data_IF_160775308996
#
_entry.id   IF_160775308996
#
_cell.length_a   1.000
_cell.length_b   1.000
_cell.length_c   1.000
_cell.angle_alpha   90.00
_cell.angle_beta   90.00
_cell.angle_gamma   90.00
#
_symmetry.space_group_name_H-M   'P 1'
#
loop_
_entity.id
_entity.type
_entity.pdbx_description
1 polymer ?
#
# COMPACT_ATOMS: atom_id res chain seq x y z
N UNK A 1 4.12 23.36 10.80
CA UNK A 1 4.63 22.63 10.84
C UNK A 1 5.33 22.08 9.48
N UNK A 2 6.24 21.56 9.22
CA UNK A 2 6.62 20.81 8.27
C UNK A 2 5.53 19.56 8.15
N UNK A 3 5.34 19.35 7.04
CA UNK A 3 4.78 18.46 6.31
C UNK A 3 5.18 17.15 6.57
N UNK A 4 4.80 15.94 6.67
CA UNK A 4 5.55 14.49 7.13
C UNK A 4 4.85 13.67 6.75
N UNK A 5 5.60 12.39 5.65
CA UNK A 5 5.08 11.71 5.06
C UNK A 5 5.36 10.14 5.16
N UNK A 6 4.69 9.11 5.54
CA UNK A 6 5.11 7.69 5.25
C UNK A 6 5.85 7.28 3.83
N UNK A 7 7.30 6.84 3.72
CA UNK A 7 7.32 6.05 3.04
C UNK A 7 7.31 4.57 3.30
N UNK A 8 6.55 3.29 2.38
CA UNK A 8 6.38 1.97 2.30
C UNK A 8 7.16 1.48 0.74
N UNK A 9 7.74 1.29 1.84
CA UNK A 9 8.85 -0.14 0.56
C UNK A 9 8.02 -1.26 0.28
N UNK A 10 7.56 -2.10 -1.16
CA UNK A 10 7.48 -2.80 -1.86
C UNK A 10 8.40 -3.79 -2.95
N UNK A 11 9.22 -4.39 -2.05
CA UNK A 11 10.50 -5.04 -2.42
C UNK A 11 10.60 -5.45 -3.58
N UNK A 12 9.26 -6.76 -3.92
CA UNK A 12 9.39 -7.30 -5.03
C UNK A 12 8.03 -8.08 -5.30
N UNK A 13 6.62 -7.65 -5.40
CA UNK A 13 5.76 -7.96 -5.80
C UNK A 13 5.00 -9.31 -6.66
N UNK A 14 4.62 -9.57 -6.69
CA UNK A 14 3.83 -11.14 -7.11
C UNK A 14 4.50 -11.96 -8.47
N UNK A 15 4.81 -11.22 -9.91
CA UNK A 15 5.02 -11.49 -10.98
C UNK A 15 6.71 -11.28 -11.15
N UNK A 16 7.24 -10.32 -10.86
CA UNK A 16 8.65 -10.61 -11.10
C UNK A 16 9.61 -11.57 -10.59
N UNK A 17 10.51 -11.55 -11.17
CA UNK A 17 11.54 -12.50 -10.44
C UNK A 17 13.02 -12.18 -10.88
N UNK A 18 14.02 -12.96 -10.12
CA UNK A 18 15.42 -12.35 -10.72
C UNK A 18 16.01 -12.41 -12.04
N UNK A 19 15.23 -13.16 -12.81
CA UNK A 19 15.25 -12.86 -14.43
C UNK A 19 15.19 -11.33 -14.90
N UNK A 20 14.27 -10.40 -14.11
CA UNK A 20 13.69 -9.01 -14.36
C UNK A 20 14.49 -8.49 -13.90
N UNK A 21 15.39 -8.79 -12.61
CA UNK A 21 16.32 -7.52 -11.91
C UNK A 21 17.10 -8.31 -11.24
N UNK A 22 18.24 -9.05 -11.29
CA UNK A 22 19.06 -9.35 -10.27
C UNK A 22 18.95 -9.12 -8.84
N UNK A 23 18.55 -8.02 -8.39
CA UNK A 23 18.27 -7.42 -7.02
C UNK A 23 17.05 -7.69 -6.67
N UNK A 24 15.96 -8.48 -7.23
CA UNK A 24 15.02 -8.94 -6.19
C UNK A 24 14.46 -9.45 -6.02
N UNK A 25 14.58 -9.43 -4.08
CA UNK A 25 14.40 -10.54 -2.91
C UNK A 25 13.28 -10.99 -3.68
N UNK A 26 13.47 -12.72 -3.55
CA UNK A 26 12.64 -13.52 -3.41
C UNK A 26 12.40 -14.38 -2.77
N UNK A 27 13.68 -15.01 -1.86
CA UNK A 27 13.49 -15.80 -0.42
C UNK A 27 13.04 -14.44 0.80
N UNK A 28 12.91 -15.18 2.13
CA UNK A 28 11.97 -14.93 3.19
C UNK A 28 13.75 -14.09 3.52
N UNK A 29 14.99 -14.82 3.89
CA UNK A 29 16.17 -14.04 4.32
C UNK A 29 16.23 -12.37 2.87
N UNK A 30 16.51 -12.57 1.75
CA UNK A 30 16.93 -11.83 0.43
C UNK A 30 15.65 -10.64 0.87
N UNK A 31 14.49 -11.17 1.01
CA UNK A 31 13.22 -10.01 1.90
C UNK A 31 13.48 -9.26 3.31
N UNK A 32 14.04 -10.02 3.78
CA UNK A 32 14.24 -9.47 5.18
C UNK A 32 15.35 -8.41 4.98
N UNK A 33 16.54 -8.95 4.48
CA UNK A 33 18.11 -8.26 4.02
C UNK A 33 17.71 -6.73 3.29
N UNK A 34 16.64 -7.16 2.58
CA UNK A 34 16.22 -6.00 1.70
C UNK A 34 15.17 -4.75 2.43
N UNK A 35 14.61 -5.37 3.53
CA UNK A 35 13.63 -4.41 4.47
C UNK A 35 14.93 -3.68 5.63
N UNK A 36 15.75 -4.59 6.22
CA UNK A 36 16.47 -3.89 7.03
C UNK A 36 17.01 -2.87 6.44
N UNK A 37 17.94 -3.14 5.35
CA UNK A 37 18.43 -1.88 4.01
C UNK A 37 17.61 -0.85 3.73
N UNK A 38 16.19 -0.82 3.70
CA UNK A 38 15.18 0.01 3.81
C UNK A 38 15.24 1.12 4.71
N UNK A 39 14.85 -0.01 5.85
CA UNK A 39 14.95 0.75 7.45
C UNK A 39 15.83 1.70 7.65
N UNK A 40 16.49 1.26 6.93
CA UNK A 40 18.05 2.59 7.37
C UNK A 40 18.25 4.02 6.34
N UNK A 41 17.31 3.78 5.47
CA UNK A 41 16.96 4.61 5.00
C UNK A 41 15.30 5.48 4.81
N UNK A 42 15.09 5.15 5.85
CA UNK A 42 13.91 5.80 6.93
C UNK A 42 12.21 5.40 5.98
N UNK A 43 12.00 3.81 5.43
CA UNK A 43 10.97 3.14 5.10
C UNK A 43 10.38 2.70 6.96
N UNK A 44 9.24 3.82 6.89
CA UNK A 44 8.11 3.39 7.90
C UNK A 44 7.48 2.05 7.63
N UNK A 45 6.72 1.63 6.56
CA UNK A 45 6.40 0.59 6.36
C UNK A 45 6.76 -0.22 5.23
N UNK A 46 6.61 -1.59 5.43
CA UNK A 46 7.40 -2.63 3.55
C UNK A 46 5.43 -3.44 3.80
N UNK A 47 5.37 -3.82 2.32
CA UNK A 47 4.63 -4.23 1.56
C UNK A 47 4.79 -5.54 0.84
N UNK A 48 5.13 -6.80 1.75
CA UNK A 48 5.39 -8.43 1.50
C UNK A 48 4.51 -8.84 0.62
N UNK A 49 5.37 -9.80 -0.39
CA UNK A 49 4.70 -10.92 -1.06
C UNK A 49 5.65 -11.80 -0.87
N UNK A 50 4.93 -12.45 -0.39
CA UNK A 50 5.71 -14.21 -0.05
C UNK A 50 5.77 -15.26 -1.17
N UNK A 51 6.75 -15.91 -1.41
CA UNK A 51 6.62 -16.94 -2.60
C UNK A 51 7.02 -18.05 -1.98
N UNK A 52 6.26 -19.29 -2.69
CA UNK A 52 7.12 -20.59 -2.93
C UNK A 52 8.30 -21.14 -2.91
N UNK A 53 8.62 -21.99 -2.95
CA UNK A 53 10.23 -23.03 -3.16
C UNK A 53 10.60 -22.56 -4.48
N UNK A 54 9.83 -22.26 -5.56
CA UNK A 54 10.02 -21.96 -6.90
C UNK A 54 10.21 -20.55 -7.08
N UNK A 55 10.01 -19.90 -6.34
CA UNK A 55 10.11 -17.96 -6.37
C UNK A 55 8.67 -17.81 -6.86
N UNK A 56 7.89 -18.34 -7.13
CA UNK A 56 6.62 -18.32 -7.35
C UNK A 56 5.54 -17.21 -6.10
N UNK A 57 4.29 -16.30 -6.53
CA UNK A 57 3.54 -15.73 -6.14
C UNK A 57 2.97 -16.79 -5.07
N UNK A 58 3.35 -16.42 -3.31
CA UNK A 58 2.08 -17.92 -2.62
C UNK A 58 1.35 -16.77 -1.85
N UNK A 59 0.07 -17.10 -1.17
CA UNK A 59 -1.10 -16.75 -0.37
C UNK A 59 -0.71 -18.05 1.12
N UNK A 60 -0.02 -19.05 0.32
CA UNK A 60 -0.04 -20.08 1.22
C UNK A 60 0.29 -20.05 2.47
N UNK A 61 -0.55 -20.14 4.01
CA UNK A 61 -0.38 -19.33 5.23
C UNK A 61 1.26 -19.85 5.84
N UNK A 62 1.62 -20.99 5.10
CA UNK A 62 3.51 -21.48 5.62
C UNK A 62 4.40 -20.50 5.41
N UNK A 63 3.88 -20.63 4.06
CA UNK A 63 5.12 -19.33 3.32
C UNK A 63 4.96 -17.75 3.95
N UNK A 64 3.50 -17.41 3.79
CA UNK A 64 3.63 -15.88 4.97
C UNK A 64 3.88 -16.04 6.21
N UNK A 65 3.57 -17.01 6.91
CA UNK A 65 4.03 -17.08 8.06
C UNK A 65 5.73 -16.91 8.45
N UNK A 66 6.65 -18.13 7.48
CA UNK A 66 7.77 -17.89 7.18
C UNK A 66 8.82 -16.98 6.91
N UNK A 67 7.77 -15.69 5.40
CA UNK A 67 8.21 -14.63 5.60
C UNK A 67 8.16 -13.61 6.67
N UNK A 68 7.05 -13.65 6.59
CA UNK A 68 6.44 -12.70 8.23
C UNK A 68 7.17 -12.71 9.43
N UNK A 69 7.55 -13.81 9.42
CA UNK A 69 8.39 -14.03 11.16
C UNK A 69 9.63 -13.79 10.61
N UNK A 70 10.33 -13.90 9.63
CA UNK A 70 11.79 -13.53 9.50
C UNK A 70 11.97 -12.37 9.35
N UNK A 71 11.17 -11.61 7.93
CA UNK A 71 11.30 -10.10 8.66
C UNK A 71 11.05 -9.45 10.15
N UNK A 72 10.24 -9.93 10.50
CA UNK A 72 10.50 -9.42 12.05
C UNK A 72 10.88 -9.37 12.70
N UNK A 73 11.60 -10.72 12.64
CA UNK A 73 12.89 -11.25 13.84
C UNK A 73 14.06 -10.22 13.56
N UNK A 74 14.52 -9.82 11.86
CA UNK A 74 15.26 -8.91 11.24
C UNK A 74 14.88 -7.17 12.03
N UNK A 75 13.81 -7.00 11.88
CA UNK A 75 13.77 -5.26 11.98
C UNK A 75 12.74 -4.55 13.05
N UNK A 76 11.88 -5.97 13.81
CA UNK A 76 11.25 -5.94 15.51
C UNK A 76 9.88 -4.91 14.67
N UNK A 77 9.37 -4.16 15.76
CA UNK A 77 8.95 -2.59 15.55
C UNK A 77 9.02 -1.78 15.33
N UNK A 78 10.77 -1.79 14.46
CA UNK A 78 10.94 -0.41 13.66
C UNK A 78 10.35 -0.29 12.38
N UNK A 79 9.51 -1.34 12.12
CA UNK A 79 8.88 -0.94 10.24
C UNK A 79 7.66 -1.82 10.56
N UNK A 80 6.75 -0.92 10.12
CA UNK A 80 5.25 -1.23 9.54
C UNK A 80 5.38 -2.85 9.24
N UNK A 81 4.73 -4.06 9.17
CA UNK A 81 4.95 -5.20 8.23
C UNK A 81 3.76 -5.36 8.14
N UNK A 82 3.12 -4.77 6.69
CA UNK A 82 2.45 -5.50 6.07
C UNK A 82 2.21 -6.35 5.04
N UNK A 83 1.19 -7.47 5.30
CA UNK A 83 1.16 -8.60 4.35
C UNK A 83 0.07 -8.06 3.28
N UNK A 84 0.70 -8.43 1.77
CA UNK A 84 0.12 -8.73 0.38
C UNK A 84 -1.53 -9.74 0.78
N UNK A 85 -2.89 -9.82 -0.08
CA UNK A 85 -3.55 -10.13 -0.34
C UNK A 85 -4.15 -10.50 -2.21
N UNK A 86 -3.20 -10.01 -2.88
CA UNK A 86 -2.92 -10.21 -4.07
C UNK A 86 -3.50 -10.95 -4.67
N UNK A 87 -4.74 -11.33 -5.03
CA UNK A 87 -4.99 -12.58 -6.00
C UNK A 87 -4.19 -13.17 -6.85
N UNK A 88 -3.81 -12.35 -8.08
CA UNK A 88 -2.92 -12.05 -9.74
C UNK A 88 -4.06 -13.58 -10.15
N UNK A 89 -5.43 -13.78 -9.99
CA UNK A 89 -6.16 -14.71 -11.05
C UNK A 89 -6.11 -15.61 -10.48
N UNK A 90 -5.10 -16.08 -9.02
CA UNK A 90 -5.19 -17.76 -8.73
C UNK A 90 -5.91 -17.87 -7.67
N UNK A 91 -6.57 -16.51 -6.63
CA UNK A 91 -6.71 -17.23 -5.24
C UNK A 91 -8.48 -16.44 -5.09
N UNK A 92 -8.37 -17.38 -4.16
CA UNK A 92 -10.37 -16.66 -4.45
C UNK A 92 -10.49 -15.50 -2.58
N UNK A 93 -11.09 -14.86 -3.28
CA UNK A 93 -11.80 -13.90 -1.84
C UNK A 93 -11.43 -15.07 -0.52
N UNK A 94 -12.31 -16.30 -0.16
CA UNK A 94 -12.27 -16.41 1.22
C UNK A 94 -10.69 -17.06 1.11
N UNK A 95 -10.12 -17.34 0.26
CA UNK A 95 -8.28 -17.85 0.70
C UNK A 95 -7.66 -16.87 0.89
N UNK A 96 -8.27 -15.05 0.66
CA UNK A 96 -6.99 -13.85 0.47
C UNK A 96 -7.91 -13.70 2.53
N UNK A 97 -8.97 -14.23 2.51
CA UNK A 97 -9.70 -13.74 3.64
C UNK A 97 -8.83 -14.52 4.86
N UNK A 98 -9.02 -16.10 4.29
CA UNK A 98 -8.15 -16.95 5.27
C UNK A 98 -7.10 -16.83 5.71
N UNK A 99 -6.10 -16.30 4.54
CA UNK A 99 -4.71 -16.40 5.08
C UNK A 99 -4.85 -14.78 6.14
N UNK A 100 -5.23 -14.07 6.25
CA UNK A 100 -5.29 -12.79 7.01
C UNK A 100 -5.60 -13.18 8.72
N UNK A 101 -7.06 -14.16 8.66
CA UNK A 101 -7.28 -14.74 9.88
C UNK A 101 -6.61 -15.41 10.26
N UNK A 102 -5.90 -16.64 9.73
CA UNK A 102 -4.59 -17.44 10.02
C UNK A 102 -3.69 -16.74 10.64
N UNK A 103 -2.98 -15.57 10.14
CA UNK A 103 -1.59 -14.72 10.45
C UNK A 103 -2.37 -13.97 11.25
N UNK A 104 -2.82 -13.21 11.03
CA UNK A 104 -3.38 -12.12 12.68
C UNK A 104 -2.46 -11.01 12.01
N UNK A 105 -2.02 -10.87 10.94
CA UNK A 105 -0.53 -9.65 10.82
C UNK A 105 -1.14 -8.09 11.12
N UNK A 106 0.44 -7.27 11.67
CA UNK A 106 0.01 -5.86 12.10
C UNK A 106 -1.29 -5.00 10.84
N UNK A 107 -0.98 -5.41 9.58
CA UNK A 107 -1.18 -4.95 8.38
C UNK A 107 -1.10 -5.28 7.45
N UNK A 108 -2.20 -5.35 6.60
CA UNK A 108 -2.54 -6.29 5.53
C UNK A 108 -3.33 -5.21 4.35
N UNK A 109 -3.17 -5.74 3.22
CA UNK A 109 -3.29 -4.75 2.21
C UNK A 109 -4.68 -5.52 1.42
N UNK A 110 -5.79 -4.61 0.83
CA UNK A 110 -7.37 -4.97 0.03
C UNK A 110 -7.37 -4.24 -0.95
N UNK A 111 -7.10 -5.52 -1.77
CA UNK A 111 -7.77 -4.82 -3.47
C UNK A 111 -9.30 -4.98 -3.27
N UNK A 112 -9.91 -3.83 -3.52
CA UNK A 112 -11.40 -3.82 -3.14
C UNK A 112 -12.27 -4.43 -4.15
N UNK A 113 -11.97 -4.45 -5.78
CA UNK A 113 -12.88 -5.48 -6.40
C UNK A 113 -12.32 -7.19 -6.56
N UNK A 114 -11.18 -7.26 -6.09
CA UNK A 114 -11.18 -8.37 -5.65
C UNK A 114 -11.51 -9.34 -4.38
N UNK A 115 -11.81 -8.60 -3.42
CA UNK A 115 -12.54 -8.80 -1.98
C UNK A 115 -14.02 -8.99 -2.01
N UNK A 116 -14.52 -7.52 -2.91
CA UNK A 116 -15.89 -7.35 -2.86
C UNK A 116 -15.99 -7.27 -4.34
N UNK A 117 -15.97 -8.31 -5.12
CA UNK A 117 -16.50 -8.47 -6.73
C UNK A 117 -17.63 -7.75 -7.11
N UNK A 118 -18.85 -8.33 -6.37
CA UNK A 118 -20.05 -7.64 -6.59
C UNK A 118 -21.31 -7.99 -5.55
N UNK A 119 -22.39 -7.86 -5.56
CA UNK A 119 -23.16 -7.56 -4.44
C UNK A 119 -23.67 -8.53 -3.22
N UNK A 120 -23.28 -10.00 -4.23
CA UNK A 120 -23.06 -11.03 -3.20
C UNK A 120 -22.18 -11.21 -2.33
N UNK A 121 -21.05 -10.71 -2.24
CA UNK A 121 -20.09 -10.94 -1.53
C UNK A 121 -20.06 -9.91 -0.43
N UNK A 122 -20.90 -8.72 -0.46
CA UNK A 122 -21.35 -7.76 0.70
C UNK A 122 -21.06 -8.53 1.80
N UNK A 123 -21.81 -9.86 2.84
CA UNK A 123 -22.25 -10.52 3.68
C UNK A 123 -20.69 -10.62 4.28
N UNK A 124 -20.43 -11.47 3.66
CA UNK A 124 -18.84 -12.30 3.79
C UNK A 124 -17.42 -11.28 3.91
N UNK A 125 -17.69 -10.09 3.33
CA UNK A 125 -16.85 -8.90 3.01
C UNK A 125 -17.11 -8.16 4.31
N UNK A 126 -18.00 -7.89 4.40
CA UNK A 126 -19.15 -7.20 5.99
C UNK A 126 -18.45 -7.67 6.99
N UNK A 127 -18.80 -8.98 7.18
CA UNK A 127 -18.04 -9.81 8.37
C UNK A 127 -16.70 -10.06 8.67
N UNK A 128 -16.09 -9.75 7.82
CA UNK A 128 -14.44 -9.82 6.92
C UNK A 128 -14.06 -8.36 7.41
N UNK A 129 -14.40 -7.47 6.88
CA UNK A 129 -13.68 -6.42 7.31
C UNK A 129 -14.11 -5.76 8.79
N UNK A 130 -15.09 -6.37 9.41
CA UNK A 130 -15.58 -6.13 10.69
C UNK A 130 -14.50 -6.48 11.45
N UNK A 131 -14.30 -7.77 10.87
CA UNK A 131 -13.63 -8.59 12.04
C UNK A 131 -11.91 -8.01 11.71
N UNK A 132 -11.32 -7.44 10.78
CA UNK A 132 -10.00 -6.93 10.52
C UNK A 132 -10.20 -5.91 11.72
N UNK A 133 -11.69 -4.96 11.96
CA UNK A 133 -11.65 -4.03 12.68
C UNK A 133 -11.01 -4.41 14.70
N UNK A 134 -12.19 -5.24 14.66
CA UNK A 134 -11.58 -6.01 15.74
C UNK A 134 -10.76 -6.65 16.44
N UNK A 135 -9.70 -6.80 15.64
CA UNK A 135 -8.17 -7.52 15.42
C UNK A 135 -7.44 -6.26 15.37
N UNK A 136 -7.63 -5.10 15.52
CA UNK A 136 -6.63 -4.14 15.08
C UNK A 136 -5.58 -4.24 13.58
N UNK A 137 -6.05 -5.24 13.18
CA UNK A 137 -5.15 -5.22 11.77
C UNK A 137 -5.41 -3.78 11.21
N UNK A 138 -4.50 -2.79 10.69
CA UNK A 138 -4.51 -1.91 10.04
C UNK A 138 -4.54 -2.16 8.63
N UNK A 139 -5.68 -1.70 7.58
CA UNK A 139 -6.18 -2.08 6.36
C UNK A 139 -5.49 -0.78 5.77
N UNK A 140 -5.04 -1.37 4.37
CA UNK A 140 -4.78 -0.43 3.48
C UNK A 140 -5.89 -1.05 2.12
N UNK A 141 -6.77 -0.03 1.94
CA UNK A 141 -7.88 -0.61 1.03
C UNK A 141 -6.90 -0.07 -0.70
N UNK A 142 -6.81 -1.00 -1.44
CA UNK A 142 -6.47 -0.55 -3.12
C UNK A 142 -7.41 -0.31 -3.50
N UNK A 143 -7.25 0.71 -4.48
CA UNK A 143 -8.05 1.40 -5.22
C UNK A 143 -7.16 1.88 -6.66
N UNK A 144 -7.86 1.60 -8.17
CA UNK A 144 -7.18 1.94 -9.26
C UNK A 144 -7.57 3.29 -9.83
N UNK A 145 -8.36 3.38 -9.51
CA UNK A 145 -9.49 5.29 -10.30
C UNK A 145 -10.61 5.46 -9.33
N UNK A 146 -10.31 6.09 -10.03
CA UNK A 146 -11.81 7.68 -9.31
C UNK A 146 -12.83 6.99 -8.95
N UNK A 147 -13.57 5.85 -10.02
CA UNK A 147 -14.55 4.97 -9.97
C UNK A 147 -14.35 4.01 -8.97
N UNK A 148 -13.29 3.38 -8.53
CA UNK A 148 -12.81 2.87 -7.50
C UNK A 148 -13.00 3.55 -6.17
N UNK A 149 -12.83 4.38 -6.39
CA UNK A 149 -12.61 5.17 -4.80
C UNK A 149 -13.78 5.76 -4.68
N UNK A 150 -14.99 6.32 -5.34
CA UNK A 150 -16.41 6.16 -5.13
C UNK A 150 -16.84 4.79 -4.36
N UNK A 151 -16.37 4.00 -5.30
CA UNK A 151 -16.88 2.44 -4.51
C UNK A 151 -16.70 2.50 -3.27
N UNK A 152 -15.35 2.76 -2.81
CA UNK A 152 -14.82 2.64 -1.43
C UNK A 152 -15.77 3.18 -0.38
N UNK A 153 -15.83 4.67 -1.19
CA UNK A 153 -16.92 5.73 -0.08
C UNK A 153 -18.21 4.93 0.17
N UNK A 154 -19.04 4.53 -1.02
CA UNK A 154 -20.22 4.20 -1.27
C UNK A 154 -20.00 2.19 -0.24
N UNK A 155 -19.45 1.69 -0.26
CA UNK A 155 -18.62 0.66 0.90
C UNK A 155 -18.86 1.13 2.53
N UNK A 156 -18.10 2.00 2.67
CA UNK A 156 -18.64 2.67 3.77
C UNK A 156 -19.31 3.05 4.61
N UNK A 157 -20.23 4.23 4.01
CA UNK A 157 -21.70 4.47 3.81
C UNK A 157 -22.35 3.08 4.29
N UNK A 158 -22.45 2.34 3.07
CA UNK A 158 -23.41 1.28 2.90
C UNK A 158 -23.26 0.10 4.30
N UNK A 159 -21.67 0.60 5.08
CA UNK A 159 -21.46 -0.23 6.58
C UNK A 159 -21.16 -1.59 6.15
N UNK A 160 -20.86 -1.48 4.58
CA UNK A 160 -19.81 -2.89 4.56
C UNK A 160 -18.47 -2.83 4.45
N UNK A 161 -18.00 -1.85 4.39
CA UNK A 161 -16.84 -1.61 5.16
C UNK A 161 -16.93 -0.81 6.57
N UNK A 162 -15.85 -1.11 7.93
CA UNK A 162 -16.37 0.14 8.87
C UNK A 162 -16.09 1.73 8.75
N UNK A 163 -16.59 2.33 9.57
CA UNK A 163 -16.74 3.57 9.52
C UNK A 163 -14.97 3.98 10.08
N UNK A 164 -14.59 3.56 10.31
CA UNK A 164 -12.78 3.63 11.21
C UNK A 164 -11.83 2.54 10.71
N UNK A 165 -10.65 3.01 11.27
CA UNK A 165 -9.80 2.19 10.61
C UNK A 165 -9.22 2.05 8.98
N UNK A 166 -8.74 3.39 8.51
CA UNK A 166 -8.45 3.42 7.20
C UNK A 166 -7.53 3.98 6.76
N UNK A 167 -6.95 3.47 5.94
CA UNK A 167 -5.68 3.61 4.70
C UNK A 167 -6.20 3.28 3.46
N UNK A 168 -5.75 4.28 2.41
CA UNK A 168 -6.08 3.70 1.27
C UNK A 168 -4.91 3.97 0.62
N UNK A 169 -4.84 3.09 -0.73
CA UNK A 169 -3.61 2.86 -1.52
C UNK A 169 -4.21 3.17 -2.82
N UNK A 170 -3.64 4.51 -3.54
CA UNK A 170 -4.02 4.90 -5.06
C UNK A 170 -2.89 4.22 -5.99
N UNK A 171 -2.81 3.60 -6.97
CA UNK A 171 -2.71 2.70 -7.58
C UNK A 171 -2.30 3.49 -9.20
N UNK A 172 -1.17 3.50 -9.56
CA UNK A 172 -1.21 4.21 -10.98
C UNK A 172 -0.71 3.54 -11.93
N UNK A 173 -1.05 4.04 -13.13
CA UNK A 173 -0.28 2.93 -14.26
C UNK A 173 -0.59 1.27 -13.96
N UNK A 174 -1.51 0.96 -13.22
CA UNK A 174 -1.61 -0.98 -13.48
C UNK A 174 -2.46 -1.18 -14.13
N UNK A 175 -3.35 -0.34 -15.08
CA UNK A 175 -3.99 -0.84 -16.28
C UNK A 175 -3.88 -0.25 -17.75
N UNK A 176 -2.42 0.36 -17.20
CA UNK A 176 -2.11 0.78 -18.44
C UNK A 176 -1.71 -0.16 -19.73
N UNK A 177 -1.76 0.25 -20.72
CA UNK A 177 -1.28 -1.22 -21.57
C UNK A 177 0.28 -1.44 -21.66
N UNK A 178 0.91 -0.17 -21.20
CA UNK A 178 2.85 -0.42 -21.13
C UNK A 178 2.81 0.11 -19.51
N UNK A 179 2.18 -0.67 -18.63
CA UNK A 179 2.11 -0.09 -17.13
C UNK A 179 3.07 1.04 -17.21
N UNK A 180 2.59 2.36 -17.16
CA UNK A 180 3.77 3.27 -17.30
C UNK A 180 2.67 4.30 -16.30
N UNK A 181 3.18 5.01 -15.83
CA UNK A 181 2.15 5.94 -14.99
C UNK A 181 2.98 7.53 -15.11
N UNK A 182 2.07 8.77 -15.03
CA UNK A 182 2.65 9.97 -15.16
C UNK A 182 1.59 10.44 -13.74
N UNK A 183 2.44 11.78 -13.14
CA UNK A 183 2.03 12.72 -12.31
C UNK A 183 0.78 12.90 -12.50
N UNK A 184 0.29 13.05 -14.08
CA UNK A 184 -1.24 13.60 -14.62
C UNK A 184 -2.17 12.41 -13.63
N UNK A 185 -1.71 11.51 -13.68
CA UNK A 185 -2.68 9.81 -13.63
C UNK A 185 -3.26 10.24 -12.19
N UNK A 186 -2.29 11.36 -11.42
CA UNK A 186 -3.62 11.76 -9.84
C UNK A 186 -4.22 12.62 -9.87
N UNK A 187 -4.40 13.72 -10.91
CA UNK A 187 -5.39 14.66 -11.21
C UNK A 187 -6.69 14.40 -10.75
N UNK A 188 -7.21 13.09 -11.71
CA UNK A 188 -8.64 12.56 -11.58
C UNK A 188 -8.94 12.18 -9.95
N UNK A 189 -8.18 12.25 -9.51
CA UNK A 189 -8.09 11.69 -7.50
C UNK A 189 -8.56 12.89 -6.92
N UNK A 190 -7.55 14.24 -7.13
CA UNK A 190 -7.61 15.24 -6.44
C UNK A 190 -8.72 15.66 -5.82
N UNK A 191 -10.39 15.79 -6.60
CA UNK A 191 -11.77 16.13 -6.24
C UNK A 191 -11.85 15.52 -4.98
N UNK A 192 -11.41 14.14 -4.88
CA UNK A 192 -11.76 13.60 -3.45
C UNK A 192 -10.90 13.28 -2.50
N UNK A 193 -9.63 13.43 -2.56
CA UNK A 193 -8.96 13.33 -1.96
C UNK A 193 -9.05 14.50 -0.79
N UNK A 194 -9.33 15.06 -0.78
CA UNK A 194 -10.29 16.38 0.41
C UNK A 194 -11.00 15.75 1.22
N UNK A 195 -11.91 14.45 0.68
CA UNK A 195 -13.00 14.13 1.19
C UNK A 195 -12.69 13.27 1.95
N UNK A 196 -11.34 12.31 1.83
CA UNK A 196 -10.65 11.40 2.54
C UNK A 196 -10.42 11.89 4.04
N UNK A 197 -10.98 11.84 5.12
CA UNK A 197 -10.58 12.05 6.15
C UNK A 197 -9.03 11.05 6.58
N UNK A 198 -9.16 10.16 6.51
CA UNK A 198 -7.74 9.46 6.16
C UNK A 198 -6.67 9.56 5.47
N UNK A 199 -5.48 8.67 5.45
CA UNK A 199 -4.19 8.57 5.11
C UNK A 199 -4.67 8.05 3.73
N UNK A 200 -3.78 8.58 2.48
CA UNK A 200 -3.62 8.12 1.34
C UNK A 200 -2.43 7.92 0.90
N UNK A 201 -1.86 7.20 0.57
CA UNK A 201 -0.68 6.36 -0.19
C UNK A 201 -1.00 5.99 -1.83
N UNK A 202 0.30 6.39 -2.30
CA UNK A 202 0.30 6.34 -4.07
C UNK A 202 1.55 5.19 -4.25
N UNK A 203 0.92 4.20 -4.72
CA UNK A 203 2.40 4.06 -5.69
C UNK A 203 2.03 4.16 -7.31
N UNK A 204 3.22 3.78 -8.35
CA UNK A 204 3.37 4.17 -9.75
C UNK A 204 3.87 3.16 -10.38
N UNK A 205 3.60 2.69 -11.26
CA UNK A 205 4.39 1.44 -12.76
C UNK A 205 4.83 2.52 -13.42
N UNK A 206 6.39 1.96 -13.46
CA UNK A 206 7.28 2.45 -14.82
C UNK A 206 8.12 3.53 -14.43
N UNK A 207 8.65 4.18 -15.06
CA UNK A 207 9.91 4.85 -15.15
C UNK A 207 9.85 6.10 -14.47
N UNK A 208 8.29 6.39 -14.39
CA UNK A 208 8.38 7.99 -14.04
C UNK A 208 6.98 7.61 -12.35
N UNK A 209 8.09 6.74 -12.18
CA UNK A 209 7.74 6.52 -10.29
C UNK A 209 7.68 7.36 -9.56
N UNK A 210 9.29 7.41 -9.08
CA UNK A 210 9.74 9.16 -8.77
C UNK A 210 8.77 10.15 -8.45
N UNK A 211 8.45 10.70 -9.79
CA UNK A 211 7.78 11.85 -10.10
C UNK A 211 6.29 12.05 -9.77
N UNK A 212 5.93 10.70 -9.74
CA UNK A 212 4.13 10.64 -9.38
C UNK A 212 4.84 10.41 -7.68
N UNK A 213 5.50 9.58 -7.30
CA UNK A 213 5.40 9.89 -5.73
C UNK A 213 5.95 10.97 -5.06
N UNK A 214 6.47 11.93 -5.62
CA UNK A 214 7.11 13.46 -5.43
C UNK A 214 5.53 14.29 -5.50
N UNK A 215 5.04 13.72 -6.51
CA UNK A 215 3.82 14.90 -6.62
C UNK A 215 2.74 14.54 -5.70
N UNK A 216 2.26 13.27 -5.14
CA UNK A 216 2.06 12.42 -3.85
C UNK A 216 2.35 13.25 -2.80
N UNK A 217 3.45 13.13 -2.48
CA UNK A 217 4.20 13.71 -1.43
C UNK A 217 3.52 15.29 -1.45
N UNK A 218 3.97 15.76 -2.09
CA UNK A 218 3.45 17.67 -2.37
C UNK A 218 2.10 17.70 -1.81
N UNK A 219 1.37 16.71 -2.30
CA UNK A 219 -0.34 16.99 -1.88
C UNK A 219 -0.57 16.22 -0.54
N UNK A 220 0.14 15.30 -0.39
CA UNK A 220 0.43 15.33 1.45
C UNK A 220 0.13 13.99 1.74
N UNK A 221 0.00 13.27 0.50
CA UNK A 221 0.01 11.84 0.81
C UNK A 221 1.32 10.87 0.83
N UNK A 222 1.43 9.56 1.44
CA UNK A 222 2.05 8.98 1.61
C UNK A 222 2.39 8.52 -0.03
N UNK A 223 3.93 7.92 0.39
CA UNK A 223 4.32 7.24 -1.10
C UNK A 223 4.80 5.48 -0.98
N UNK A 224 4.52 4.81 -1.48
CA UNK A 224 4.91 3.51 -2.00
C UNK A 224 5.75 3.36 -3.11
N UNK A 225 7.05 2.24 -2.80
CA UNK A 225 8.45 3.06 -3.51
C UNK A 225 8.77 1.63 -4.04
N UNK A 226 9.08 0.66 -4.38
CA UNK A 226 10.16 -0.41 -4.53
C UNK A 226 9.98 -1.23 -5.92
N UNK A 227 10.47 -2.34 -6.11
CA UNK A 227 10.65 -2.88 -7.34
C UNK A 227 9.14 -3.90 -7.78
N UNK A 228 8.75 -4.10 -6.76
CA UNK A 228 6.96 -4.46 -7.15
C UNK A 228 6.66 -3.52 -8.44
N UNK A 229 6.64 -2.21 -8.11
CA UNK A 229 6.05 -1.27 -8.96
C UNK A 229 7.31 -0.74 -10.29
N UNK A 230 8.07 -0.59 -9.78
CA UNK A 230 9.50 -0.10 -10.68
C UNK A 230 10.73 -0.84 -10.41
N UNK A 231 11.51 -1.26 -11.66
CA UNK A 231 12.64 -1.74 -11.07
C UNK A 231 14.02 -0.61 -12.24
N UNK A 232 13.71 0.21 -12.82
CA UNK A 232 14.13 1.36 -13.46
C UNK A 232 14.67 2.48 -12.64
N UNK A 233 15.78 2.95 -12.92
CA UNK A 233 16.03 4.56 -12.68
C UNK A 233 15.42 5.46 -13.36
N UNK A 234 15.45 6.65 -13.32
CA UNK A 234 14.85 7.80 -13.65
C UNK A 234 15.38 8.12 -15.06
N UNK A 235 16.19 7.33 -15.74
CA UNK A 235 17.29 7.29 -16.82
C UNK A 235 16.84 5.84 -17.72
N UNK A 236 16.05 5.13 -17.15
CA UNK A 236 15.31 3.48 -17.40
C UNK A 236 16.37 2.60 -17.48
N UNK A 237 17.62 2.87 -16.77
CA UNK A 237 18.48 2.29 -16.45
C UNK A 237 17.81 1.16 -15.29
N UNK A 238 18.18 -0.03 -15.02
CA UNK A 238 18.44 -0.81 -14.44
C UNK A 238 18.46 0.31 -12.95
N UNK A 239 17.67 -0.04 -11.70
CA UNK A 239 18.26 0.34 -10.73
C UNK A 239 19.03 -0.26 -9.31
N UNK A 240 19.66 0.39 -8.69
CA UNK A 240 21.05 -0.26 -8.02
C UNK A 240 20.39 -1.73 -7.06
N UNK A 241 19.55 -0.90 -6.33
CA UNK A 241 18.43 -1.43 -5.58
C UNK A 241 17.31 -0.59 -4.60
N UNK A 242 15.77 -1.47 -4.18
CA UNK A 242 15.26 -1.03 -3.29
C UNK A 242 15.60 -0.12 -2.81
N UNK A 243 16.82 -0.31 -2.02
CA UNK A 243 17.28 0.89 -1.00
C UNK A 243 17.67 2.19 -1.68
N UNK A 244 18.34 2.34 -2.74
CA UNK A 244 18.74 3.24 -3.22
C UNK A 244 17.88 4.24 -3.41
N UNK A 245 16.55 3.47 -4.35
CA UNK A 245 15.21 3.86 -4.79
C UNK A 245 14.71 4.61 -3.33
N UNK A 246 14.47 3.93 -2.42
CA UNK A 246 14.17 4.41 -1.07
C UNK A 246 15.07 6.36 -0.69
N UNK A 247 15.93 5.36 -0.39
CA UNK A 247 17.17 6.45 -0.10
C UNK A 247 16.90 8.20 -1.44
N UNK A 248 17.17 7.99 -2.64
CA UNK A 248 16.57 9.31 -3.59
C UNK A 248 15.39 9.73 -3.58
N UNK A 249 14.18 8.93 -3.05
CA UNK A 249 12.95 9.61 -3.06
C UNK A 249 13.08 10.42 -1.68
N UNK A 250 13.47 9.60 -0.59
CA UNK A 250 13.91 10.66 0.52
C UNK A 250 14.77 11.78 0.35
N UNK A 251 15.47 11.60 -0.16
CA UNK A 251 16.65 13.02 -0.84
C UNK A 251 15.94 13.89 -1.07
N UNK A 252 14.85 13.76 -2.38
CA UNK A 252 14.38 14.81 -3.19
C UNK A 252 12.93 15.09 -2.04
N UNK A 253 12.32 14.72 -1.54
CA UNK A 253 10.88 15.11 -0.60
C UNK A 253 11.88 15.82 0.61
N UNK A 254 13.01 15.64 1.25
CA UNK A 254 13.59 16.46 1.88
C UNK A 254 14.31 17.92 1.57
N UNK A 255 14.38 18.04 0.20
CA UNK A 255 14.88 19.31 -0.39
C UNK A 255 13.67 19.66 -0.30
N UNK A 256 12.29 19.53 -0.51
CA UNK A 256 10.97 20.06 -0.75
C UNK A 256 10.68 20.11 0.88
N UNK A 257 11.65 19.91 1.86
CA UNK A 257 11.26 20.19 3.24
C UNK A 257 10.16 19.59 3.65
N UNK A 258 9.77 18.37 3.30
CA UNK A 258 9.01 17.10 3.47
C UNK A 258 9.91 16.39 4.37
N UNK A 259 9.09 16.02 5.65
CA UNK A 259 9.29 15.61 6.38
C UNK A 259 8.91 14.06 6.81
N UNK A 260 9.78 12.63 6.80
CA UNK A 260 9.40 11.53 7.38
C UNK A 260 8.86 11.04 8.68
N UNK A 261 7.96 10.34 8.59
CA UNK A 261 7.61 9.21 9.90
C UNK A 261 8.47 8.21 10.00
N UNK A 262 8.47 8.00 11.33
CA UNK A 262 9.30 6.73 11.69
C UNK A 262 8.01 5.49 11.43
N UNK A 263 8.58 4.53 12.15
CA UNK A 263 7.18 3.88 11.71
C UNK A 263 6.33 3.75 12.92
N UNK A 264 6.79 4.16 14.24
CA UNK A 264 6.32 4.42 15.62
C UNK A 264 5.13 5.53 15.66
N UNK A 265 5.54 6.46 14.95
CA UNK A 265 4.60 7.74 14.28
C UNK A 265 3.76 7.52 13.25
N UNK A 266 3.84 6.61 12.58
CA UNK A 266 3.16 6.13 11.34
C UNK A 266 2.20 5.39 11.57
N UNK A 267 2.41 4.24 12.36
CA UNK A 267 1.12 3.78 13.12
C UNK A 267 0.23 4.60 13.90
N UNK A 268 0.62 5.61 14.72
CA UNK A 268 0.06 6.67 15.07
C UNK A 268 -0.84 7.47 14.17
N UNK A 269 -0.13 8.14 13.51
CA UNK A 269 -0.97 9.02 12.52
C UNK A 269 -2.05 8.16 11.61
N UNK A 270 -2.06 6.62 10.99
CA UNK A 270 -2.99 5.78 10.60
C UNK A 270 -4.23 5.66 10.99
N UNK A 271 -3.63 5.37 12.46
CA UNK A 271 -4.77 5.29 13.38
C UNK A 271 -5.59 6.23 13.99
N UNK A 272 -4.92 7.48 13.53
CA UNK A 272 -5.64 9.01 14.29
C UNK A 272 -6.21 9.69 13.03
N UNK A 273 -5.93 9.30 11.99
CA UNK A 273 -6.64 9.79 11.05
C UNK A 273 -7.64 8.72 9.93
N UNK A 274 -7.81 7.77 11.10
CA UNK A 274 -9.04 6.65 10.38
C UNK A 274 -10.37 6.82 10.72
N UNK A 275 -11.44 7.64 11.23
CA UNK A 275 -12.22 8.28 11.10
C UNK A 275 -12.65 8.97 9.83
N UNK A 276 -13.35 8.05 9.37
CA UNK A 276 -14.44 9.20 8.49
C UNK A 276 -15.72 9.47 8.65
N UNK A 277 -15.68 10.59 8.04
CA UNK A 277 -16.48 11.35 8.58
C UNK A 277 -17.97 11.09 7.11
N UNK A 278 -19.30 11.10 7.77
CA UNK A 278 -20.24 10.53 7.08
C UNK A 278 -20.08 11.82 5.38
N UNK A 279 -20.29 11.93 4.77
CA UNK A 279 -20.21 12.34 3.45
C UNK A 279 -21.36 13.36 3.26
N UNK A 280 -22.47 13.20 3.57
CA UNK A 280 -23.61 13.98 3.90
C UNK A 280 -23.86 15.57 4.66
N UNK A 281 -22.33 15.21 5.44
CA UNK A 281 -22.19 16.74 6.32
C UNK A 281 -21.27 17.61 5.58
N UNK A 282 -21.33 16.80 4.22
CA UNK A 282 -20.24 17.88 3.54
C UNK A 282 -20.92 18.99 2.59
N UNK A 283 -22.31 18.15 2.12
CA UNK A 283 -23.05 18.65 0.99
C UNK A 283 -24.13 19.95 1.67
N UNK A 284 -24.03 19.89 2.88
CA UNK A 284 -24.72 20.95 4.01
C UNK A 284 -24.35 22.14 4.06
N UNK A 285 -22.78 22.61 3.44
CA UNK A 285 -22.13 23.72 4.01
C UNK A 285 -21.27 24.36 2.52
N UNK A 286 -21.94 23.97 1.58
CA UNK A 286 -21.79 24.56 0.59
C UNK A 286 -22.82 25.11 0.13
N UNK A 287 -23.27 26.43 0.45
CA UNK A 287 -24.17 27.74 0.29
C UNK A 287 -22.97 29.07 0.04
N UNK A 288 -22.50 28.47 -0.81
CA UNK A 288 -21.66 30.15 -1.45
C UNK A 288 -22.18 30.91 -1.58
N UNK A 289 -21.77 32.13 -0.82
CA UNK A 289 -22.76 33.45 -1.01
C UNK A 289 -22.16 34.11 -2.33
#
# INVERSE_FOLDING_TARGET
>A
MAKSIGIIVAPNGATKSQTVHAALPITPLEIADTVEACLHQGTAMVHLHSRDSQGKHSLEIEDNLTTYHTVKERVGDKILVQLTTEAVGQYSPEQQMSLIKAIKPEAASFAIKELIPDRRSHDSARAFFHWVDEHSIIPQYIVYSPTDLKRYLDLIENQILPKQNHHVLLVLGRYNKQLQSSPTDLLPFVPYLQELTCRWAVCAFGSQELQCLTTAALFGGDVRIGFENNHLDTFEQPAISNEHQVKKLKELITQLNIGTYDAQAYRQRIIQCSTMQSVTQLTENKEIP
#
